data_IF_761952740944
#
_entry.id   IF_761952740944
#
_cell.length_a   1.000
_cell.length_b   1.000
_cell.length_c   1.000
_cell.angle_alpha   90.00
_cell.angle_beta   90.00
_cell.angle_gamma   90.00
#
_symmetry.space_group_name_H-M   'P 1'
#
loop_
_entity.id
_entity.type
_entity.pdbx_description
1 polymer ?
#
# COMPACT_ATOMS: atom_id res chain seq x y z
N UNK A 1 15.61 9.24 8.81
CA UNK A 1 14.45 8.64 9.34
C UNK A 1 13.42 9.23 8.77
N UNK A 2 12.15 8.61 8.41
CA UNK A 2 10.96 9.75 7.90
C UNK A 2 10.68 10.31 9.47
N UNK A 3 10.06 11.49 9.05
CA UNK A 3 9.63 12.60 9.64
C UNK A 3 7.92 12.03 10.44
N UNK A 4 7.46 11.57 9.34
CA UNK A 4 6.01 11.09 9.64
C UNK A 4 5.63 9.86 8.52
N UNK A 5 4.97 9.23 9.19
CA UNK A 5 4.60 7.99 8.11
C UNK A 5 3.44 8.90 6.89
N UNK A 6 2.93 8.41 6.11
CA UNK A 6 2.40 8.09 5.10
C UNK A 6 1.17 7.90 5.47
N UNK A 7 0.26 8.59 5.49
CA UNK A 7 -1.25 7.67 6.06
C UNK A 7 -2.10 8.23 4.72
N UNK A 8 -3.02 7.37 4.90
CA UNK A 8 -4.24 7.32 4.01
C UNK A 8 -5.70 6.90 4.57
N UNK A 9 -6.61 7.93 4.77
CA UNK A 9 -7.57 7.82 5.19
C UNK A 9 -8.89 7.58 4.16
N UNK A 10 -9.79 5.94 4.71
CA UNK A 10 -10.13 5.61 3.66
C UNK A 10 -12.19 5.23 4.31
N UNK A 11 -13.05 5.70 3.55
CA UNK A 11 -14.44 5.38 4.13
C UNK A 11 -14.49 3.77 4.43
N UNK A 12 -15.41 3.51 5.03
CA UNK A 12 -15.88 1.86 5.48
C UNK A 12 -17.32 1.88 4.39
N UNK A 13 -17.85 1.49 3.40
CA UNK A 13 -18.46 1.87 2.96
C UNK A 13 -19.47 0.19 3.34
N UNK A 14 -21.06 0.76 3.38
CA UNK A 14 -21.71 -0.63 3.67
C UNK A 14 -21.41 -1.93 3.18
N UNK A 15 -21.30 -1.62 1.55
CA UNK A 15 -20.99 -2.65 0.71
C UNK A 15 -19.77 -3.70 1.05
N UNK A 16 -18.83 -3.18 1.71
CA UNK A 16 -17.52 -3.69 1.61
C UNK A 16 -18.02 -4.62 3.15
N UNK A 17 -19.14 -5.00 3.69
CA UNK A 17 -19.49 -5.54 4.89
C UNK A 17 -20.01 -7.01 4.70
N UNK A 18 -19.48 -8.14 4.88
CA UNK A 18 -20.03 -9.30 4.99
C UNK A 18 -21.21 -9.86 5.79
N UNK A 19 -21.65 -10.92 5.63
CA UNK A 19 -23.13 -11.66 6.50
C UNK A 19 -22.37 -11.32 7.90
N UNK A 20 -21.70 -10.55 8.52
CA UNK A 20 -21.35 -10.94 9.81
C UNK A 20 -21.37 -9.42 10.42
N UNK A 21 -21.48 -8.76 9.15
CA UNK A 21 -21.42 -7.28 9.71
C UNK A 21 -19.66 -6.28 9.81
N UNK A 22 -18.82 -7.04 9.49
CA UNK A 22 -17.48 -6.95 9.48
C UNK A 22 -16.87 -6.67 7.69
N UNK A 23 -15.80 -5.55 7.93
CA UNK A 23 -15.65 -5.90 6.03
C UNK A 23 -15.07 -7.26 5.94
N UNK A 24 -15.72 -7.15 4.57
CA UNK A 24 -15.10 -8.67 4.31
C UNK A 24 -13.23 -8.91 3.91
N UNK A 25 -12.89 -9.85 4.44
CA UNK A 25 -11.60 -9.75 4.09
C UNK A 25 -10.65 -9.58 3.13
N UNK A 26 -11.08 -9.90 1.95
CA UNK A 26 -10.96 -9.88 0.94
C UNK A 26 -10.78 -8.04 0.50
N UNK A 27 -11.56 -7.03 1.12
CA UNK A 27 -11.86 -5.97 0.56
C UNK A 27 -10.50 -5.05 1.70
N UNK A 28 -9.92 -6.26 2.39
CA UNK A 28 -8.91 -5.06 2.67
C UNK A 28 -7.95 -5.39 1.78
N UNK A 29 -7.31 -5.89 0.50
CA UNK A 29 -6.69 -5.67 0.25
C UNK A 29 -7.14 -4.80 -1.22
N UNK A 30 -8.16 -4.38 -1.51
CA UNK A 30 -8.98 -2.82 -1.66
C UNK A 30 -8.39 -1.83 -1.22
N UNK A 31 -8.29 -1.95 0.19
CA UNK A 31 -8.07 -0.49 1.05
C UNK A 31 -6.54 -0.36 0.64
N UNK A 32 -6.10 -1.89 0.79
CA UNK A 32 -4.25 -1.21 0.63
C UNK A 32 -3.94 -1.33 -1.14
N UNK A 33 -4.78 -1.45 -1.97
CA UNK A 33 -5.00 -1.02 -3.09
C UNK A 33 -4.73 0.74 -2.88
N UNK A 34 -5.81 0.90 -2.85
CA UNK A 34 -5.99 2.19 -2.39
C UNK A 34 -4.84 3.31 -1.74
N UNK A 35 -4.43 2.58 -1.10
CA UNK A 35 -3.44 3.34 -0.24
C UNK A 35 -2.01 3.37 -0.95
N UNK A 36 -1.61 1.99 -1.91
CA UNK A 36 -0.28 2.29 -2.71
C UNK A 36 -0.60 3.09 -3.84
N UNK A 37 -2.14 3.39 -4.10
CA UNK A 37 -2.05 4.17 -5.50
C UNK A 37 -1.88 5.49 -4.43
N UNK A 38 -2.33 6.21 -3.06
CA UNK A 38 -2.31 7.66 -2.74
C UNK A 38 -0.48 8.00 -2.57
N UNK A 39 0.20 6.41 -2.35
CA UNK A 39 1.35 6.93 -1.98
C UNK A 39 2.85 6.96 -3.37
N UNK A 40 1.62 6.30 -4.38
CA UNK A 40 2.45 6.60 -5.59
C UNK A 40 2.70 8.15 -5.84
N UNK A 41 1.02 8.58 -6.12
CA UNK A 41 0.60 9.64 -6.45
C UNK A 41 1.14 10.66 -5.57
N UNK A 42 1.65 11.12 -4.68
CA UNK A 42 2.07 11.49 -3.57
C UNK A 42 3.13 12.05 -3.00
N UNK A 43 3.87 10.86 -3.20
CA UNK A 43 5.31 10.78 -2.56
C UNK A 43 5.96 10.06 -3.86
N UNK A 44 5.71 9.47 -4.60
CA UNK A 44 6.28 8.96 -6.27
C UNK A 44 6.16 10.15 -7.25
N UNK A 45 4.80 10.55 -7.31
CA UNK A 45 4.52 11.33 -8.47
C UNK A 45 4.05 11.16 -9.66
N UNK A 46 4.04 9.77 -9.39
CA UNK A 46 3.51 9.33 -11.00
C UNK A 46 1.36 8.43 -10.65
N UNK A 47 0.63 8.12 -11.74
CA UNK A 47 -0.53 7.47 -11.50
C UNK A 47 -0.22 5.92 -11.54
N UNK A 48 -0.25 5.08 -10.84
CA UNK A 48 -0.24 4.15 -10.95
C UNK A 48 -0.91 3.25 -11.76
N UNK A 49 -2.26 3.84 -12.92
CA UNK A 49 -2.67 3.49 -13.83
C UNK A 49 -2.01 3.98 -14.62
N UNK A 50 -0.96 4.81 -15.17
CA UNK A 50 0.05 5.45 -16.38
C UNK A 50 1.35 3.85 -16.53
N UNK A 51 1.29 3.72 -15.15
CA UNK A 51 2.46 3.23 -15.37
C UNK A 51 2.27 1.50 -15.29
N UNK A 52 3.64 0.63 -15.96
CA UNK A 52 3.16 -0.80 -15.66
C UNK A 52 3.35 -1.64 -14.03
N UNK A 53 2.63 -1.84 -13.38
CA UNK A 53 3.12 -2.76 -12.43
C UNK A 53 2.42 -4.38 -11.95
N UNK A 54 2.91 -4.72 -10.93
CA UNK A 54 1.84 -5.93 -10.91
C UNK A 54 2.10 -6.32 -9.32
N UNK A 55 1.57 -6.70 -8.68
CA UNK A 55 1.56 -7.50 -7.66
C UNK A 55 1.71 -8.63 -7.36
N UNK A 56 2.91 -9.23 -7.10
CA UNK A 56 3.49 -10.60 -6.95
C UNK A 56 3.60 -11.10 -5.69
N UNK A 57 2.94 -10.54 -4.52
CA UNK A 57 2.50 -11.26 -3.06
C UNK A 57 2.31 -9.94 -2.62
N UNK A 58 1.37 -10.65 -1.97
CA UNK A 58 -0.11 -9.83 -0.93
C UNK A 58 0.30 -11.03 -0.06
N UNK A 59 0.73 -10.69 1.77
CA UNK A 59 0.44 -11.02 2.87
C UNK A 59 -0.37 -10.04 3.94
N UNK A 60 -1.54 -10.59 4.05
CA UNK A 60 -2.48 -9.61 5.37
C UNK A 60 -2.28 -11.19 6.34
N UNK A 61 -2.43 -9.75 8.12
CA UNK A 61 -2.72 -10.73 8.94
C UNK A 61 -3.93 -9.60 9.28
N UNK A 62 -4.87 -10.39 9.92
CA UNK A 62 -5.94 -10.02 10.58
C UNK A 62 -5.87 -9.68 12.37
N UNK A 63 -5.94 -8.54 12.60
CA UNK A 63 -6.09 -8.91 14.48
C UNK A 63 -7.32 -8.46 14.68
N UNK A 64 -7.93 -8.39 14.31
CA UNK A 64 -9.48 -7.42 14.29
C UNK A 64 -10.79 -6.56 13.50
N UNK A 65 -11.76 -7.22 13.61
CA UNK A 65 -12.67 -6.46 12.73
C UNK A 65 -12.85 -5.34 12.42
N UNK A 66 -13.07 -4.79 11.26
CA UNK A 66 -13.08 -3.68 10.84
C UNK A 66 -14.67 -4.02 10.59
N UNK A 67 -15.38 -2.45 11.27
CA UNK A 67 -16.90 -2.42 11.26
C UNK A 67 -17.52 -0.98 10.62
N UNK A 68 -18.52 -1.10 9.96
CA UNK A 68 -19.24 0.02 9.44
C UNK A 68 -18.87 1.25 10.26
N UNK A 69 -18.60 2.31 9.76
CA UNK A 69 -18.84 3.67 10.50
C UNK A 69 -17.14 3.74 11.19
N UNK A 70 -16.48 2.91 11.22
CA UNK A 70 -14.94 3.20 11.66
C UNK A 70 -13.86 3.92 10.91
N UNK A 71 -13.51 4.67 11.61
CA UNK A 71 -12.75 5.92 10.72
C UNK A 71 -11.31 5.09 10.45
N UNK A 72 -10.99 5.12 9.53
CA UNK A 72 -9.79 3.90 8.78
C UNK A 72 -8.95 4.85 8.55
N UNK A 73 -7.35 4.18 9.23
CA UNK A 73 -6.34 5.07 8.37
C UNK A 73 -5.40 4.15 8.30
N UNK A 74 -4.75 4.08 6.85
CA UNK A 74 -3.81 2.91 6.26
C UNK A 74 -2.23 4.09 6.27
N UNK A 75 -1.46 3.37 7.01
CA UNK A 75 -0.16 3.57 7.52
C UNK A 75 0.85 2.79 5.89
N UNK A 76 1.64 3.62 5.27
CA UNK A 76 2.07 2.78 4.01
C UNK A 76 4.08 3.32 4.37
N UNK A 77 4.54 2.06 3.83
CA UNK A 77 5.87 2.69 4.36
C UNK A 77 6.75 1.87 2.94
N UNK A 78 7.66 2.38 2.28
CA UNK A 78 8.34 1.52 1.35
C UNK A 78 9.66 0.88 2.08
N UNK A 79 9.62 -0.44 2.68
CA UNK A 79 10.50 -0.64 3.13
C UNK A 79 11.49 -1.49 2.58
N UNK A 80 11.44 -1.84 1.41
CA UNK A 80 12.86 -1.86 0.54
C UNK A 80 12.42 -2.22 -0.68
N UNK A 81 13.50 -1.92 -1.72
CA UNK A 81 13.28 -1.29 -3.04
C UNK A 81 14.45 -2.67 -3.69
N UNK A 82 14.09 -3.25 -4.63
CA UNK A 82 14.69 -4.08 -5.43
C UNK A 82 15.57 -3.94 -6.49
N UNK A 83 15.96 -4.38 -7.43
CA UNK A 83 16.07 -4.33 -8.65
C UNK A 83 14.63 -4.21 -9.56
N UNK A 84 13.65 -4.60 -9.74
CA UNK A 84 12.45 -4.61 -10.27
C UNK A 84 11.67 -4.68 -9.24
N UNK A 85 11.43 -4.96 -8.08
CA UNK A 85 10.55 -4.54 -7.17
C UNK A 85 10.31 -3.71 -6.25
N UNK A 86 9.33 -3.48 -5.38
CA UNK A 86 9.00 -2.91 -4.05
C UNK A 86 8.34 -3.51 -2.94
N UNK A 87 9.02 -3.32 -2.31
CA UNK A 87 8.45 -3.91 -0.94
C UNK A 87 7.64 -3.05 -0.02
N UNK A 88 6.49 -2.75 -0.06
CA UNK A 88 5.52 -1.72 0.96
C UNK A 88 4.71 -2.66 2.13
N UNK A 89 5.00 -2.06 3.29
CA UNK A 89 4.00 -2.31 4.11
C UNK A 89 3.27 -1.43 4.98
N UNK A 90 1.89 -1.96 5.16
CA UNK A 90 0.93 -1.20 5.66
C UNK A 90 0.63 -1.82 7.34
N UNK A 91 0.02 -0.67 7.76
CA UNK A 91 -0.74 -1.00 9.16
C UNK A 91 -2.03 -0.05 8.26
N UNK A 92 -3.23 -0.98 9.27
CA UNK A 92 -4.52 -0.48 9.32
C UNK A 92 -5.10 -0.25 10.45
N UNK A 93 -5.58 0.74 10.89
CA UNK A 93 -5.86 1.31 12.20
C UNK A 93 -6.96 1.87 12.15
N UNK A 94 -7.51 1.73 13.19
CA UNK A 94 -9.10 2.08 13.75
C UNK A 94 -8.88 2.96 14.91
N UNK A 95 -9.21 4.15 15.37
CA UNK A 95 -9.28 4.71 16.94
C UNK A 95 -7.78 4.48 17.19
N UNK A 96 -6.12 4.41 16.28
CA UNK A 96 -5.38 4.24 16.72
C UNK A 96 -4.70 2.86 17.12
N UNK A 97 -5.78 2.13 17.07
CA UNK A 97 -5.04 0.39 16.94
C UNK A 97 -5.34 -0.29 15.96
N UNK A 98 -3.76 -0.72 15.95
CA UNK A 98 -3.68 -1.62 14.65
C UNK A 98 -4.77 -2.87 14.47
N UNK A 99 -5.40 -2.99 13.24
CA UNK A 99 -6.32 -3.64 13.33
C UNK A 99 -5.90 -5.38 12.09
N UNK A 100 -5.28 -4.67 11.14
CA UNK A 100 -4.60 -5.55 10.35
C UNK A 100 -3.10 -4.77 9.83
N UNK A 101 -2.45 -6.23 9.39
CA UNK A 101 -1.02 -5.79 8.84
C UNK A 101 -0.87 -6.18 7.08
N UNK A 102 -0.17 -5.60 6.93
CA UNK A 102 0.01 -6.56 5.73
C UNK A 102 1.38 -6.04 4.71
N UNK A 103 1.98 -6.68 3.94
CA UNK A 103 3.62 -6.50 2.96
C UNK A 103 2.77 -6.98 1.64
N UNK A 104 3.13 -5.59 0.76
CA UNK A 104 2.99 -5.85 -0.51
C UNK A 104 4.34 -6.04 -1.63
N UNK A 105 4.46 -7.06 -1.95
CA UNK A 105 5.73 -6.91 -3.24
C UNK A 105 5.31 -6.53 -4.46
N UNK A 106 5.77 -5.00 -5.31
CA UNK A 106 4.86 -4.64 -6.33
C UNK A 106 6.36 -5.04 -7.02
N UNK A 107 6.23 -5.08 -8.51
CA UNK A 107 6.75 -5.57 -9.42
C UNK A 107 6.59 -4.67 -10.40
N UNK A 108 7.77 -3.74 -10.92
CA UNK A 108 7.68 -2.73 -12.17
C UNK A 108 7.83 -3.35 -13.40
N UNK A 109 6.72 -3.31 -14.15
CA UNK A 109 6.26 -4.42 -15.45
C UNK A 109 6.31 -3.76 -16.64
N UNK A 110 6.68 -4.48 -17.59
CA UNK A 110 6.30 -4.15 -18.93
C UNK A 110 5.36 -4.73 -19.53
N UNK A 111 4.04 -3.75 -19.81
CA UNK A 111 3.25 -5.19 -19.93
C UNK A 111 3.35 -5.36 -22.34
N UNK A 112 3.71 -4.80 -22.62
CA UNK A 112 4.50 -4.77 -23.90
C UNK A 112 5.52 -6.12 -24.25
N UNK A 113 6.22 -6.29 -23.23
CA UNK A 113 7.26 -7.26 -23.11
C UNK A 113 6.91 -8.04 -22.51
N UNK A 114 6.20 -8.15 -21.72
CA UNK A 114 5.52 -8.45 -20.68
C UNK A 114 6.78 -9.38 -19.88
N UNK A 115 7.24 -8.39 -19.44
CA UNK A 115 8.47 -8.59 -18.63
C UNK A 115 8.29 -7.57 -17.17
N UNK A 116 9.42 -7.88 -16.64
CA UNK A 116 9.95 -7.04 -15.00
C UNK A 116 10.84 -6.32 -16.11
N UNK A 117 10.77 -5.02 -15.57
CA UNK A 117 11.59 -3.74 -15.66
C UNK A 117 12.20 -3.06 -14.50
N UNK A 118 13.33 -2.53 -14.50
CA UNK A 118 14.02 -1.90 -13.44
C UNK A 118 13.34 -0.79 -12.92
N UNK A 119 12.93 -0.74 -11.70
CA UNK A 119 12.60 0.22 -10.68
C UNK A 119 13.10 1.95 -11.08
N UNK A 120 12.92 2.80 -11.25
CA UNK A 120 12.85 3.90 -12.04
C UNK A 120 13.92 4.52 -11.48
N UNK A 121 15.23 5.00 -11.36
CA UNK A 121 15.54 6.29 -10.73
C UNK A 121 15.06 7.04 -9.60
N UNK A 122 13.88 7.96 -10.81
CA UNK A 122 13.47 8.64 -10.52
C UNK A 122 12.41 8.26 -8.84
N UNK A 123 11.97 6.94 -9.54
CA UNK A 123 11.31 6.83 -8.16
C UNK A 123 11.84 6.23 -6.71
N UNK A 124 12.94 5.93 -6.83
CA UNK A 124 14.07 5.27 -5.42
C UNK A 124 14.47 6.83 -5.14
N UNK A 125 14.87 7.82 -5.94
CA UNK A 125 15.22 8.91 -5.07
C UNK A 125 13.90 9.11 -4.79
N UNK A 126 12.70 9.80 -5.01
CA UNK A 126 11.74 10.18 -4.49
C UNK A 126 11.29 9.67 -3.30
N UNK A 127 11.52 8.12 -3.14
CA UNK A 127 11.42 7.26 -2.18
C UNK A 127 11.87 7.61 -0.96
N UNK A 128 13.11 7.63 -1.47
CA UNK A 128 14.13 7.29 -0.37
C UNK A 128 14.40 8.86 0.28
N UNK A 129 14.52 10.03 -0.29
CA UNK A 129 13.73 11.40 0.20
C UNK A 129 12.57 11.16 1.40
N UNK A 130 11.52 10.57 0.75
CA UNK A 130 10.38 10.45 1.69
C UNK A 130 10.50 10.07 2.76
N UNK A 131 11.62 8.67 2.70
CA UNK A 131 11.51 7.57 3.76
C UNK A 131 12.91 8.03 4.47
N UNK A 132 14.09 8.77 4.11
CA UNK A 132 15.07 8.73 4.96
C UNK A 132 15.71 7.81 4.45
N UNK A 133 17.18 7.74 4.76
CA UNK A 133 18.18 6.96 4.65
C UNK A 133 18.29 5.54 4.83
N UNK A 134 16.81 5.11 5.78
CA UNK A 134 17.30 3.81 5.72
C UNK A 134 16.61 3.09 4.79
N UNK A 135 16.00 3.31 3.76
CA UNK A 135 15.85 2.48 2.31
C UNK A 135 16.83 2.18 1.30
N UNK A 136 17.08 1.43 0.94
CA UNK A 136 18.50 0.64 0.21
C UNK A 136 17.80 0.73 -1.49
#
# INVERSE_FOLDING_TARGET
MPSQPFVTRLPVRFRDLDAFGHVNTAVHASYIEEARIAYFEQVVGVDLASVGTVVASLSVDYRRPIEFGDDLAVETVVSEIGTTSLTLDHELRVSGETVSTATVVLVHYDYESDEPEPVPDAWRSAIADFEGAAIE
#
